data_IF_923238295050
#
_entry.id   IF_923238295050
#
_cell.length_a   1.000
_cell.length_b   1.000
_cell.length_c   1.000
_cell.angle_alpha   90.00
_cell.angle_beta   90.00
_cell.angle_gamma   90.00
#
_symmetry.space_group_name_H-M   'P 1'
#
loop_
_entity.id
_entity.type
_entity.pdbx_description
1 polymer ?
#
# COMPACT_ATOMS: atom_id res chain seq x y z
N UNK A 1 -6.27 -12.57 19.16
CA UNK A 1 -5.46 -11.22 18.24
C UNK A 1 -4.99 -10.29 18.68
N UNK A 2 -4.36 -9.49 17.75
CA UNK A 2 -3.67 -8.44 17.66
C UNK A 2 -4.73 -7.26 16.88
N UNK A 3 -3.94 -6.32 17.14
CA UNK A 3 -4.55 -5.12 15.94
C UNK A 3 -3.56 -5.24 15.05
N UNK A 4 -4.52 -5.05 14.18
CA UNK A 4 -3.92 -4.78 12.92
C UNK A 4 -3.56 -3.32 12.30
N UNK A 5 -2.77 -2.38 12.27
CA UNK A 5 -2.20 -1.20 12.05
C UNK A 5 -1.35 -1.16 11.35
N UNK A 6 -2.32 0.13 10.33
CA UNK A 6 -2.03 0.15 8.79
C UNK A 6 -1.28 1.80 8.79
N UNK A 7 -0.33 1.64 7.89
CA UNK A 7 0.02 3.18 7.24
C UNK A 7 -0.53 3.38 6.24
N UNK A 8 -1.21 3.84 5.65
CA UNK A 8 -1.65 4.48 4.29
C UNK A 8 -1.21 6.05 3.93
N UNK A 9 0.05 5.64 2.45
CA UNK A 9 0.81 6.56 2.30
C UNK A 9 -0.16 6.76 0.79
N UNK A 10 -0.65 8.34 0.65
CA UNK A 10 -1.42 8.21 -0.82
C UNK A 10 -0.97 9.89 -1.40
N UNK A 11 -0.92 9.51 -2.72
CA UNK A 11 -0.33 10.89 -3.70
C UNK A 11 -1.84 11.49 -3.58
N UNK A 12 -2.08 12.41 -2.69
CA UNK A 12 -3.66 13.11 -2.81
C UNK A 12 -3.86 13.88 -3.93
N UNK A 13 -3.14 14.03 -4.32
CA UNK A 13 -3.35 14.91 -6.29
C UNK A 13 -3.55 14.08 -7.23
N UNK A 14 -3.72 12.60 -6.91
CA UNK A 14 -4.17 11.61 -8.02
C UNK A 14 -5.67 11.21 -7.57
N UNK A 15 -6.41 11.77 -8.08
CA UNK A 15 -8.11 10.97 -7.74
C UNK A 15 -7.64 9.55 -8.24
N UNK A 16 -7.15 8.93 -9.08
CA UNK A 16 -7.06 7.12 -9.34
C UNK A 16 -6.48 6.79 -7.65
N UNK A 17 -5.60 7.16 -7.72
CA UNK A 17 -4.92 6.80 -6.01
C UNK A 17 -5.70 6.77 -4.81
N UNK A 18 -6.62 8.00 -4.75
CA UNK A 18 -7.43 8.32 -3.65
C UNK A 18 -8.51 7.59 -3.32
N UNK A 19 -9.10 6.57 -4.54
CA UNK A 19 -10.37 5.93 -4.83
C UNK A 19 -9.53 4.75 -4.39
N UNK A 20 -8.52 4.01 -5.33
CA UNK A 20 -7.91 2.88 -4.86
C UNK A 20 -7.78 2.73 -3.64
N UNK A 21 -7.28 3.75 -3.00
CA UNK A 21 -6.66 3.33 -1.00
C UNK A 21 -7.60 3.58 -0.50
N UNK A 22 -9.09 4.29 -0.90
CA UNK A 22 -9.86 4.44 0.02
C UNK A 22 -10.81 2.33 0.06
N UNK A 23 -11.05 2.18 -1.41
CA UNK A 23 -11.46 0.38 -1.80
C UNK A 23 -10.37 -0.56 -1.08
N UNK A 24 -9.58 -0.42 -0.54
CA UNK A 24 -8.32 -1.10 0.01
C UNK A 24 -8.78 -0.90 1.39
N UNK A 25 -9.00 -0.10 2.17
CA UNK A 25 -9.12 0.38 3.36
C UNK A 25 -10.29 -0.16 3.70
N UNK A 26 -11.25 -0.02 2.77
CA UNK A 26 -12.55 -0.64 3.26
C UNK A 26 -12.78 -2.00 3.07
N UNK A 27 -11.77 -2.75 2.02
CA UNK A 27 -11.31 -4.36 1.95
C UNK A 27 -10.77 -4.60 3.62
N UNK A 28 -9.98 -3.88 3.76
CA UNK A 28 -9.01 -4.03 4.89
C UNK A 28 -9.78 -4.34 6.43
N UNK A 29 -10.99 -3.27 6.02
CA UNK A 29 -11.46 -3.59 7.58
C UNK A 29 -12.64 -4.17 7.79
N UNK A 30 -13.42 -4.50 6.51
CA UNK A 30 -14.27 -5.87 6.42
C UNK A 30 -13.48 -7.13 6.52
N UNK A 31 -12.50 -7.50 6.14
CA UNK A 31 -11.48 -8.58 5.98
C UNK A 31 -10.78 -8.85 7.36
N UNK A 32 -10.47 -8.11 8.04
CA UNK A 32 -9.78 -7.79 9.13
C UNK A 32 -10.65 -8.83 10.29
N UNK A 33 -11.39 -9.03 10.71
CA UNK A 33 -12.37 -9.47 11.64
C UNK A 33 -12.68 -10.82 11.39
N UNK A 34 -12.41 -11.37 9.98
CA UNK A 34 -12.57 -12.73 9.40
C UNK A 34 -10.94 -13.25 9.46
N UNK A 35 -10.41 -12.76 9.44
CA UNK A 35 -8.33 -12.84 9.64
C UNK A 35 -8.14 -13.31 10.69
N UNK A 36 -8.97 -12.69 11.83
CA UNK A 36 -8.62 -13.27 13.26
C UNK A 36 -8.32 -11.63 13.82
N UNK A 37 -8.19 -10.67 13.48
CA UNK A 37 -7.78 -9.67 14.22
C UNK A 37 -8.93 -8.82 14.97
N UNK A 38 -8.23 -8.08 16.21
CA UNK A 38 -9.48 -7.75 16.64
C UNK A 38 -10.26 -6.55 16.12
N UNK A 39 -9.03 -5.82 16.14
CA UNK A 39 -9.31 -4.08 15.72
C UNK A 39 -8.09 -4.07 14.73
N UNK A 40 -8.74 -2.96 13.75
CA UNK A 40 -7.67 -2.47 12.35
C UNK A 40 -7.73 -1.17 12.61
N UNK A 41 -6.96 -0.36 12.62
CA UNK A 41 -6.68 1.20 12.56
C UNK A 41 -5.71 1.23 11.13
N UNK A 42 -5.96 2.44 10.72
CA UNK A 42 -5.08 3.56 9.79
C UNK A 42 -4.68 4.57 10.16
N UNK A 43 -3.60 4.65 10.16
CA UNK A 43 -2.73 6.16 10.03
C UNK A 43 -2.79 6.59 7.86
N UNK A 44 -3.29 7.76 8.11
CA UNK A 44 -3.31 8.17 6.82
C UNK A 44 -2.29 9.60 6.10
N UNK A 45 -1.52 9.44 5.37
CA UNK A 45 -0.84 10.51 5.42
C UNK A 45 -0.49 11.01 3.88
N UNK A 46 0.15 11.91 3.34
CA UNK A 46 0.24 12.15 2.44
C UNK A 46 1.91 11.56 1.99
N UNK A 47 1.38 10.97 0.84
CA UNK A 47 3.24 10.58 0.26
C UNK A 47 3.74 11.50 -0.18
N UNK A 48 3.68 12.62 -0.56
CA UNK A 48 4.34 13.61 -0.64
C UNK A 48 5.06 14.17 0.11
N UNK A 49 4.27 14.64 1.62
CA UNK A 49 4.87 14.87 2.58
C UNK A 49 5.37 14.35 4.13
N UNK A 50 5.79 13.23 3.62
CA UNK A 50 5.86 11.92 4.51
C UNK A 50 7.05 12.33 4.87
N UNK A 51 7.70 12.92 6.43
CA UNK A 51 8.71 13.22 6.97
C UNK A 51 9.56 12.69 7.85
N UNK A 52 8.35 11.55 8.57
CA UNK A 52 9.24 10.50 10.08
C UNK A 52 8.66 9.17 9.59
N UNK A 53 9.00 8.60 9.88
CA UNK A 53 8.64 7.15 9.62
C UNK A 53 7.31 7.16 11.15
N UNK A 54 6.23 6.60 10.74
CA UNK A 54 5.39 6.21 11.64
C UNK A 54 5.50 4.70 12.37
N UNK A 55 5.47 5.13 13.80
CA UNK A 55 6.14 3.78 14.64
C UNK A 55 4.46 3.25 14.79
N UNK A 56 4.89 1.55 14.62
CA UNK A 56 3.87 0.47 15.31
C UNK A 56 2.77 0.06 13.62
N UNK A 57 2.24 0.57 12.88
CA UNK A 57 2.06 -0.29 11.96
C UNK A 57 2.44 -1.41 11.40
N UNK A 58 1.73 -2.66 11.04
CA UNK A 58 1.76 -3.52 10.66
C UNK A 58 2.46 -3.40 9.24
N UNK A 59 1.72 -2.99 8.40
CA UNK A 59 1.76 -2.44 7.27
C UNK A 59 1.96 -1.41 6.87
N UNK A 60 3.17 -0.97 5.39
CA UNK A 60 2.38 0.60 5.14
C UNK A 60 1.86 0.45 3.44
N UNK A 61 1.01 0.80 3.27
CA UNK A 61 0.81 0.92 1.96
C UNK A 61 0.79 2.07 1.20
N UNK A 62 1.71 2.07 -0.25
CA UNK A 62 2.02 3.16 -0.87
C UNK A 62 0.92 2.83 -2.16
N UNK A 63 0.03 3.91 -2.65
CA UNK A 63 -0.92 4.59 -3.48
C UNK A 63 -0.18 5.38 -4.37
N UNK A 64 0.12 4.70 -5.66
CA UNK A 64 0.05 6.36 -6.84
C UNK A 64 -1.18 5.78 -7.47
N UNK A 65 -1.35 6.68 -8.41
CA UNK A 65 -1.99 6.62 -9.62
C UNK A 65 -1.21 6.99 -11.07
N UNK A 66 -1.53 6.17 -11.46
CA UNK A 66 -1.10 6.35 -13.18
C UNK A 66 -0.93 7.91 -14.33
N UNK A 67 -1.97 8.29 -13.68
CA UNK A 67 -2.10 10.21 -14.06
C UNK A 67 -1.41 10.74 -13.26
N UNK A 68 -0.55 10.77 -12.26
CA UNK A 68 0.04 11.11 -11.97
C UNK A 68 1.71 10.78 -11.43
N UNK A 69 2.44 10.28 -12.80
CA UNK A 69 3.71 9.08 -12.28
C UNK A 69 4.80 9.61 -11.18
N UNK A 70 4.79 11.07 -11.55
CA UNK A 70 6.06 11.51 -10.82
C UNK A 70 5.80 11.90 -9.31
N UNK A 71 5.11 11.12 -8.99
CA UNK A 71 4.77 10.56 -7.00
C UNK A 71 5.69 9.47 -6.97
N UNK A 72 6.00 8.75 -8.05
CA UNK A 72 7.06 7.21 -7.92
C UNK A 72 8.14 7.50 -7.16
N UNK A 73 7.98 8.82 -7.15
CA UNK A 73 9.80 9.25 -6.36
C UNK A 73 9.25 9.67 -4.81
N UNK A 74 8.58 9.69 -4.69
CA UNK A 74 8.59 9.60 -2.64
C UNK A 74 8.21 7.90 -2.30
N UNK A 75 8.10 7.39 -3.07
CA UNK A 75 7.57 5.65 -2.85
C UNK A 75 9.41 5.57 -1.67
N UNK A 76 9.37 5.09 -0.84
CA UNK A 76 10.62 4.32 -0.12
C UNK A 76 10.40 5.26 0.88
N UNK A 77 10.18 6.62 1.44
CA UNK A 77 10.27 8.00 2.54
C UNK A 77 10.26 7.14 3.75
N UNK A 78 9.46 6.55 3.57
CA UNK A 78 9.37 5.78 5.21
C UNK A 78 9.86 4.14 5.03
N UNK A 79 10.74 3.98 4.06
CA UNK A 79 10.76 2.58 4.31
C UNK A 79 11.73 2.04 5.63
N UNK A 80 11.13 1.64 6.19
CA UNK A 80 12.08 1.00 7.56
C UNK A 80 12.49 -0.71 7.68
N UNK A 81 13.65 -1.08 7.18
CA UNK A 81 13.54 -2.41 6.98
C UNK A 81 13.43 -3.38 8.74
N UNK A 82 13.66 -2.65 9.70
CA UNK A 82 13.11 -3.28 10.97
C UNK A 82 11.96 -2.78 11.36
N UNK A 83 10.61 -2.19 10.69
CA UNK A 83 9.55 -2.02 10.92
C UNK A 83 8.97 -1.42 9.56
N UNK A 84 7.27 -1.88 9.11
CA UNK A 84 6.69 -2.62 9.06
C UNK A 84 7.01 -3.87 9.24
N UNK A 85 6.34 -4.94 8.97
CA UNK A 85 6.27 -6.34 8.33
C UNK A 85 6.33 -6.42 6.84
N UNK A 86 5.33 -5.79 6.35
CA UNK A 86 5.11 -5.93 4.58
C UNK A 86 4.76 -4.78 4.46
N UNK A 87 5.08 -4.46 3.63
CA UNK A 87 4.68 -3.16 2.66
C UNK A 87 3.95 -3.32 1.03
N UNK A 88 2.99 -2.74 0.95
CA UNK A 88 2.29 -2.42 -0.14
C UNK A 88 2.47 -1.52 -1.36
N UNK A 89 2.48 -1.78 -2.22
CA UNK A 89 2.88 -0.90 -3.42
C UNK A 89 1.80 -0.83 -4.27
N UNK A 90 1.02 0.05 -4.34
CA UNK A 90 -0.05 0.27 -5.34
C UNK A 90 -0.06 1.20 -6.31
N UNK A 91 -0.08 0.39 -7.92
CA UNK A 91 -0.15 2.08 -8.69
C UNK A 91 -1.67 1.72 -9.43
N UNK A 92 -2.44 2.80 -9.31
CA UNK A 92 -3.86 2.96 -9.65
C UNK A 92 -3.97 3.17 -10.54
N UNK A 93 -4.99 2.32 -11.73
CA UNK A 93 -4.88 2.71 -13.24
C UNK A 93 -6.59 2.49 -13.63
N UNK A 94 -6.44 3.25 -14.63
CA UNK A 94 -7.67 3.64 -15.02
C UNK A 94 -8.87 2.48 -15.82
N UNK A 95 -8.23 2.02 -16.43
CA UNK A 95 -8.11 0.83 -17.04
C UNK A 95 -7.54 0.08 -17.84
N UNK A 96 -7.58 -0.31 -18.70
CA UNK A 96 -6.16 -1.21 -19.14
C UNK A 96 -4.66 -0.82 -19.08
N UNK A 97 -4.20 -1.86 -18.08
CA UNK A 97 -2.83 -1.15 -17.84
C UNK A 97 -1.72 -1.13 -19.04
N UNK A 98 -1.27 -0.05 -19.14
CA UNK A 98 -0.29 0.40 -20.01
C UNK A 98 1.32 0.08 -19.56
N UNK A 99 1.87 -0.11 -20.60
CA UNK A 99 3.40 -0.21 -20.07
C UNK A 99 4.14 0.77 -19.20
N UNK A 100 3.61 2.02 -19.39
CA UNK A 100 4.30 2.88 -18.04
C UNK A 100 3.81 2.56 -16.30
N UNK A 101 2.39 1.73 -16.46
CA UNK A 101 1.93 1.25 -15.09
C UNK A 101 2.59 -0.10 -14.48
N UNK A 102 3.54 -0.72 -15.79
CA UNK A 102 4.00 -1.62 -14.79
C UNK A 102 5.50 -1.15 -14.73
N UNK A 103 5.91 -0.13 -15.33
CA UNK A 103 7.39 0.14 -15.08
C UNK A 103 7.70 1.43 -13.94
N UNK A 104 6.32 2.04 -13.26
CA UNK A 104 6.25 2.46 -12.11
C UNK A 104 6.03 1.48 -10.86
N UNK A 105 5.62 0.67 -11.18
CA UNK A 105 5.12 -0.97 -10.47
C UNK A 105 6.80 -0.91 -9.48
N UNK A 106 7.12 -1.18 -10.97
CA UNK A 106 8.83 -1.92 -10.79
C UNK A 106 9.46 -0.77 -10.14
N UNK A 107 9.73 0.20 -10.55
CA UNK A 107 9.99 1.27 -9.70
C UNK A 107 9.75 1.90 -8.39
N UNK A 108 8.93 1.45 -7.54
CA UNK A 108 8.09 1.60 -6.78
C UNK A 108 8.88 0.18 -5.45
N UNK A 109 9.34 -0.82 -6.70
CA UNK A 109 9.33 -2.19 -5.28
C UNK A 109 11.17 -1.56 -5.09
N UNK A 110 11.42 -1.33 -6.49
CA UNK A 110 13.23 -0.61 -6.49
C UNK A 110 12.98 0.27 -5.40
N UNK A 111 12.76 1.25 -5.28
CA UNK A 111 12.93 2.16 -3.87
C UNK A 111 12.81 1.58 -2.93
N UNK A 112 12.04 0.78 -2.79
CA UNK A 112 11.77 0.44 -1.32
C UNK A 112 12.61 -0.67 -1.16
N UNK A 113 12.98 -1.51 -1.60
CA UNK A 113 14.04 -2.68 -1.74
C UNK A 113 15.97 -1.87 -1.41
N UNK A 114 15.53 -0.37 -1.97
CA UNK A 114 16.88 0.65 -1.95
C UNK A 114 17.08 1.19 -1.31
N UNK A 115 16.06 0.98 0.48
CA UNK A 115 16.05 1.58 1.82
C UNK A 115 16.85 0.18 2.52
N UNK A 116 16.59 -0.89 2.30
CA UNK A 116 16.61 -2.11 2.85
C UNK A 116 16.19 -2.99 3.17
N UNK A 117 14.59 -2.80 2.82
CA UNK A 117 13.56 -3.76 2.67
C UNK A 117 14.14 -4.80 1.70
N UNK A 118 13.36 -6.08 2.10
CA UNK A 118 13.41 -7.38 1.80
C UNK A 118 12.37 -7.40 0.58
N UNK A 119 12.82 -7.70 -0.79
CA UNK A 119 11.94 -8.21 -1.77
C UNK A 119 10.78 -8.92 -0.94
N UNK A 120 11.00 -9.77 -0.76
CA UNK A 120 9.89 -10.78 -0.21
C UNK A 120 8.95 -10.20 0.76
N UNK A 121 8.63 -9.15 1.53
CA UNK A 121 8.38 -7.98 2.18
C UNK A 121 7.58 -7.12 1.53
N UNK A 122 7.82 -7.05 0.14
CA UNK A 122 6.73 -5.99 -0.65
C UNK A 122 5.63 -6.72 -1.40
N UNK A 123 4.50 -6.44 -1.35
CA UNK A 123 3.48 -6.83 -2.58
C UNK A 123 2.96 -5.68 -3.15
N UNK A 124 3.18 -5.89 -4.46
CA UNK A 124 3.07 -4.85 -5.50
C UNK A 124 1.83 -4.86 -5.93
N UNK A 125 0.91 -4.26 -6.69
CA UNK A 125 0.09 -4.48 -7.50
C UNK A 125 -0.69 -3.36 -8.50
N UNK A 126 -1.14 -3.77 -9.40
CA UNK A 126 -1.99 -2.75 -10.86
C UNK A 126 -3.36 -2.86 -9.59
N UNK A 127 -3.92 -1.90 -9.51
CA UNK A 127 -5.19 -1.57 -9.00
C UNK A 127 -6.33 -1.28 -9.53
N UNK A 128 -6.96 -1.54 -10.76
CA UNK A 128 -8.10 -0.06 -10.32
C UNK A 128 -9.35 -0.14 -9.49
N UNK A 129 -10.30 0.99 -9.72
CA UNK A 129 -10.93 1.60 -8.56
C UNK A 129 -11.98 0.67 -8.86
N UNK A 130 -11.69 -0.63 -8.05
CA UNK A 130 -12.95 -1.43 -8.27
C UNK A 130 -13.03 -2.43 -6.94
N UNK A 131 -14.08 -2.08 -6.30
CA UNK A 131 -14.13 -2.35 -4.58
C UNK A 131 -13.48 -4.21 -4.03
N UNK A 132 -14.45 -4.84 -5.53
CA UNK A 132 -13.62 -6.26 -5.07
C UNK A 132 -12.24 -6.55 -5.24
N UNK A 133 -11.83 -6.27 -6.55
CA UNK A 133 -10.64 -6.17 -7.13
C UNK A 133 -9.53 -5.66 -5.44
N UNK A 134 -9.86 -4.67 -5.51
CA UNK A 134 -9.53 -3.73 -3.82
C UNK A 134 -9.58 -4.54 -2.85
N UNK A 135 -10.20 -4.92 -2.58
CA UNK A 135 -10.49 -6.22 -0.97
C UNK A 135 -10.26 -7.68 -1.25
N UNK A 136 -9.87 -8.17 -2.63
CA UNK A 136 -8.71 -8.65 -3.06
C UNK A 136 -7.35 -9.14 -2.15
N UNK A 137 -6.93 -7.86 -2.78
CA UNK A 137 -5.57 -6.90 -2.19
C UNK A 137 -6.16 -6.74 -1.13
N UNK A 138 -6.47 -6.77 -0.23
CA UNK A 138 -6.54 -6.29 1.04
C UNK A 138 -6.83 -7.76 1.71
N UNK A 139 -7.31 -8.82 1.06
CA UNK A 139 -7.05 -10.10 1.88
C UNK A 139 -5.80 -10.57 1.84
N UNK A 140 -4.63 -10.30 0.72
CA UNK A 140 -4.01 -10.90 0.39
C UNK A 140 -2.75 -10.36 1.37
N UNK A 141 -3.10 -9.18 1.47
CA UNK A 141 -2.13 -8.35 2.72
C UNK A 141 -2.28 -9.04 4.01
N UNK A 142 -3.72 -9.30 4.43
CA UNK A 142 -4.05 -9.57 5.40
C UNK A 142 -3.58 -11.40 6.08
N UNK A 143 -3.90 -11.92 4.73
CA UNK A 143 -3.21 -13.16 4.64
C UNK A 143 -1.17 -13.41 5.35
N UNK A 144 -0.86 -12.27 4.32
CA UNK A 144 1.05 -12.38 4.80
C UNK A 144 0.94 -11.94 5.99
N UNK A 145 0.37 -11.11 6.75
CA UNK A 145 0.42 -10.10 8.44
C UNK A 145 0.21 -11.41 8.94
N UNK A 146 -0.74 -12.23 8.91
CA UNK A 146 -0.87 -13.55 9.56
C UNK A 146 -0.09 -14.74 9.47
N UNK A 147 0.51 -14.93 9.02
CA UNK A 147 1.70 -15.85 8.38
C UNK A 147 2.90 -15.63 8.54
N UNK A 148 3.26 -14.47 9.48
CA UNK A 148 4.44 -13.77 9.95
C UNK A 148 4.57 -14.12 11.42
#
# INVERSE_FOLDING_TARGET
MSEAKVGIFVDYESPLARRVAGDVWSGLSRAALEAGFTKTTAHWESLREVRTPTEGPSVHVFAIGQDRPDAIDAVGAVGDPGAPHLYGVIVAVPGKPSPLAGSLLYQGVERLTGTGVKAGMVEPALLHAVPAECERYARRLLERLGSS
#
